data_IF_760857517801
#
_entry.id   IF_760857517801
#
_cell.length_a   1.000
_cell.length_b   1.000
_cell.length_c   1.000
_cell.angle_alpha   90.00
_cell.angle_beta   90.00
_cell.angle_gamma   90.00
#
_symmetry.space_group_name_H-M   'P 1'
#
loop_
_entity.id
_entity.type
_entity.pdbx_description
1 polymer ?
#
# COMPACT_ATOMS: atom_id res chain seq x y z
N UNK A 1 10.81 -15.05 1.42
CA UNK A 1 10.38 -15.05 2.93
C UNK A 1 10.84 -14.69 3.84
N UNK A 2 10.14 -13.50 4.48
CA UNK A 2 10.92 -12.43 5.60
C UNK A 2 10.28 -12.97 6.96
N UNK A 3 11.39 -13.22 8.12
CA UNK A 3 10.87 -13.70 9.47
C UNK A 3 10.44 -12.27 9.93
N UNK A 4 9.07 -12.03 10.72
CA UNK A 4 9.12 -10.48 11.61
C UNK A 4 9.50 -10.97 12.75
N UNK A 5 10.80 -11.06 13.67
CA UNK A 5 10.79 -11.53 14.92
C UNK A 5 10.52 -10.57 15.83
N UNK A 6 10.82 -9.19 15.23
CA UNK A 6 10.32 -8.21 15.97
C UNK A 6 8.54 -7.53 15.99
N UNK A 7 7.67 -8.46 15.41
CA UNK A 7 6.14 -8.17 15.60
C UNK A 7 5.42 -9.58 15.55
N UNK A 8 4.55 -9.15 16.56
CA UNK A 8 3.90 -10.34 17.49
C UNK A 8 2.43 -10.21 16.73
N UNK A 9 1.79 -11.17 15.94
CA UNK A 9 0.45 -11.41 15.84
C UNK A 9 -0.47 -11.33 16.65
N UNK A 10 -1.89 -9.96 16.84
CA UNK A 10 -2.28 -9.61 17.91
C UNK A 10 -4.20 -10.66 17.12
N UNK A 11 -4.48 -11.15 17.96
CA UNK A 11 -6.09 -11.73 18.48
C UNK A 11 -7.21 -10.56 18.12
N UNK A 12 -6.68 -9.13 17.19
CA UNK A 12 -7.98 -8.73 16.96
C UNK A 12 -7.16 -7.79 15.14
N UNK A 13 -6.42 -8.35 15.55
CA UNK A 13 -5.59 -7.98 13.90
C UNK A 13 -6.63 -7.65 12.82
N UNK A 14 -6.52 -6.72 11.68
CA UNK A 14 -6.92 -6.47 10.82
C UNK A 14 -7.01 -6.38 9.82
N UNK A 15 -7.06 -7.58 8.70
CA UNK A 15 -6.54 -7.32 7.37
C UNK A 15 -7.70 -7.13 6.34
N UNK A 16 -6.86 -6.34 5.30
CA UNK A 16 -7.46 -5.61 4.35
C UNK A 16 -6.51 -5.73 3.16
N UNK A 17 -7.06 -6.65 2.21
CA UNK A 17 -6.97 -7.03 0.62
C UNK A 17 -7.86 -6.47 -0.43
N UNK A 18 -7.37 -6.37 -1.75
CA UNK A 18 -7.50 -6.33 -3.13
C UNK A 18 -8.69 -4.92 -3.00
N UNK A 19 -8.79 -4.05 -2.35
CA UNK A 19 -9.52 -2.92 -2.20
C UNK A 19 -9.79 -2.33 -2.69
N UNK A 20 -9.20 -2.40 -3.98
CA UNK A 20 -8.68 -1.51 -5.52
C UNK A 20 -9.55 -0.36 -5.94
N UNK A 21 -8.78 0.93 -5.10
CA UNK A 21 -9.27 2.43 -4.26
C UNK A 21 -9.00 3.10 -5.90
N UNK A 22 -10.24 3.69 -5.89
CA UNK A 22 -10.24 4.73 -7.01
C UNK A 22 -10.45 5.75 -6.65
N UNK A 23 -9.75 7.14 -7.26
CA UNK A 23 -9.86 8.16 -6.93
C UNK A 23 -11.47 8.93 -7.02
N UNK A 24 -11.87 9.28 -5.50
CA UNK A 24 -13.31 9.48 -5.57
C UNK A 24 -14.30 8.45 -4.81
N UNK A 25 -13.68 7.35 -4.74
CA UNK A 25 -14.39 6.31 -3.45
C UNK A 25 -14.24 6.53 -2.08
N UNK A 26 -15.16 7.12 -1.56
CA UNK A 26 -15.23 8.19 -0.42
C UNK A 26 -15.35 6.87 0.88
N UNK A 27 -15.98 5.58 0.28
CA UNK A 27 -16.62 4.43 0.63
C UNK A 27 -15.55 3.87 1.65
N UNK A 28 -14.28 3.72 1.08
CA UNK A 28 -13.15 2.86 1.68
C UNK A 28 -12.23 3.95 2.37
N UNK A 29 -12.10 5.15 2.06
CA UNK A 29 -11.57 6.21 2.91
C UNK A 29 -12.63 6.15 4.42
N UNK A 30 -14.01 6.14 4.38
CA UNK A 30 -14.33 6.40 5.69
C UNK A 30 -14.97 5.25 6.23
N UNK A 31 -14.52 3.88 5.39
CA UNK A 31 -13.52 3.20 6.19
C UNK A 31 -12.52 2.93 6.83
N UNK A 32 -11.47 3.67 6.38
CA UNK A 32 -9.79 3.61 6.56
C UNK A 32 -10.19 4.56 8.03
N UNK A 33 -11.04 5.83 7.98
CA UNK A 33 -11.25 6.48 9.26
C UNK A 33 -12.47 5.65 10.53
N UNK A 34 -12.55 4.66 10.27
CA UNK A 34 -13.79 4.16 11.16
C UNK A 34 -13.03 3.21 12.19
N UNK A 35 -11.71 2.80 10.93
CA UNK A 35 -10.97 1.45 12.05
C UNK A 35 -10.34 2.23 13.16
N UNK A 36 -10.68 1.43 14.66
CA UNK A 36 -10.37 1.83 15.64
C UNK A 36 -9.13 1.74 16.08
N UNK A 37 -8.98 2.72 17.01
CA UNK A 37 -7.05 3.06 17.15
C UNK A 37 -6.47 1.56 18.31
N UNK A 38 -5.02 2.33 18.38
CA UNK A 38 -4.34 0.52 18.66
C UNK A 38 -4.45 -0.67 18.12
N UNK A 39 -4.73 -0.56 17.64
CA UNK A 39 -4.71 -1.93 16.39
C UNK A 39 -3.55 -2.32 15.47
N UNK A 40 -3.13 -3.81 15.10
CA UNK A 40 -2.63 -4.31 14.35
C UNK A 40 -3.38 -4.49 12.69
N UNK A 41 -2.48 -3.59 11.63
CA UNK A 41 -3.00 -3.35 10.62
C UNK A 41 -2.94 -3.83 9.50
N UNK A 42 -2.98 -5.20 8.75
CA UNK A 42 -2.31 -5.31 7.42
C UNK A 42 -2.89 -5.21 6.48
N UNK A 43 -2.27 -4.45 5.19
CA UNK A 43 -2.95 -4.33 4.08
C UNK A 43 -1.99 -5.10 3.20
N UNK A 44 -2.87 -6.13 2.85
CA UNK A 44 -2.05 -7.39 2.44
C UNK A 44 -1.72 -7.21 0.20
N UNK A 45 -1.88 -6.07 0.21
CA UNK A 45 -1.90 -5.78 -1.55
C UNK A 45 -2.83 -5.44 -2.31
N UNK A 46 -2.71 -4.81 -3.24
CA UNK A 46 -4.09 -4.39 -4.43
C UNK A 46 -4.57 -3.63 -3.87
N UNK A 47 -4.42 -2.77 -2.97
CA UNK A 47 -5.36 -1.63 -2.31
C UNK A 47 -5.60 -0.79 -3.20
N UNK A 48 -4.68 -0.19 -3.51
CA UNK A 48 -4.99 0.66 -4.75
C UNK A 48 -5.46 0.07 -6.17
N UNK A 49 -6.08 0.77 -6.96
CA UNK A 49 -6.16 -0.21 -8.03
C UNK A 49 -5.09 0.27 -8.84
N UNK A 50 -3.95 1.06 -8.84
CA UNK A 50 -2.76 1.26 -9.25
C UNK A 50 -2.03 2.45 -8.76
N UNK A 51 -0.96 2.32 -7.87
CA UNK A 51 -0.46 2.83 -7.30
C UNK A 51 1.11 2.59 -7.69
N UNK A 52 2.25 3.14 -8.34
CA UNK A 52 3.61 3.30 -8.92
C UNK A 52 4.32 4.11 -7.60
N UNK A 53 4.94 3.80 -6.23
CA UNK A 53 5.03 4.88 -5.61
C UNK A 53 6.09 5.58 -6.22
N UNK A 54 7.26 5.11 -7.09
CA UNK A 54 8.32 6.01 -7.81
C UNK A 54 7.80 7.19 -8.66
N UNK A 55 6.48 7.29 -8.91
CA UNK A 55 5.63 8.03 -10.00
C UNK A 55 4.90 8.94 -9.35
N UNK A 56 5.25 10.53 -9.87
CA UNK A 56 4.45 11.24 -9.11
C UNK A 56 3.42 11.47 -8.99
N UNK A 57 2.72 11.37 -10.27
CA UNK A 57 1.55 11.47 -10.86
C UNK A 57 0.80 10.59 -10.26
N UNK A 58 1.33 9.05 -9.93
CA UNK A 58 0.39 8.03 -9.66
C UNK A 58 0.33 8.55 -8.74
N UNK A 59 1.08 8.73 -7.48
CA UNK A 59 1.24 9.23 -6.18
C UNK A 59 0.04 10.38 -5.93
N UNK A 60 -0.19 11.73 -6.74
CA UNK A 60 -1.16 12.73 -6.62
C UNK A 60 -2.65 11.90 -7.05
N UNK A 61 -2.54 11.06 -7.49
CA UNK A 61 -4.09 11.08 -8.42
C UNK A 61 -5.13 9.37 -6.82
N UNK A 62 -3.76 9.30 -6.19
CA UNK A 62 -4.00 8.63 -4.94
C UNK A 62 -3.74 8.93 -3.62
N UNK A 63 -3.75 10.39 -3.69
CA UNK A 63 -3.21 11.08 -2.80
C UNK A 63 -3.90 11.36 -1.24
N UNK A 64 -5.63 10.95 -1.34
CA UNK A 64 -6.36 10.79 -0.85
C UNK A 64 -6.17 9.60 0.32
N UNK A 65 -5.68 8.27 -0.25
CA UNK A 65 -5.85 6.95 0.11
C UNK A 65 -4.36 6.86 0.73
N UNK A 66 -3.07 7.86 0.18
CA UNK A 66 -2.20 8.02 1.01
C UNK A 66 -2.27 8.42 2.04
N UNK A 67 -2.83 9.30 2.23
CA UNK A 67 -2.83 10.62 3.02
C UNK A 67 -3.67 9.84 4.39
N UNK A 68 -4.98 9.07 4.20
CA UNK A 68 -5.76 8.13 4.99
C UNK A 68 -5.24 7.08 5.63
N UNK A 69 -4.30 6.50 5.07
CA UNK A 69 -3.06 5.30 5.54
C UNK A 69 -2.06 5.79 6.34
N UNK A 70 -1.53 6.92 6.02
CA UNK A 70 -0.61 7.96 6.84
C UNK A 70 -1.55 8.14 8.73
N UNK A 71 -2.42 8.96 8.15
CA UNK A 71 -3.44 9.02 9.83
C UNK A 71 -3.86 7.80 10.14
N UNK A 72 -3.85 7.15 9.72
CA UNK A 72 -3.88 5.56 10.44
C UNK A 72 -3.04 4.68 11.38
N UNK A 73 -1.82 5.06 10.67
CA UNK A 73 -0.06 4.48 10.79
C UNK A 73 -0.26 5.75 12.05
N UNK A 74 -0.54 6.51 12.78
CA UNK A 74 -0.37 7.52 13.87
C UNK A 74 -1.01 6.96 15.26
N UNK A 75 -1.82 6.18 14.98
CA UNK A 75 -2.66 5.06 16.11
C UNK A 75 -2.41 3.65 15.93
N UNK A 76 -1.78 3.02 15.04
CA UNK A 76 -2.11 1.79 14.73
C UNK A 76 -0.51 1.42 14.37
N UNK A 77 -0.58 0.20 14.38
CA UNK A 77 0.63 -0.09 13.91
C UNK A 77 0.07 -1.09 12.35
N UNK A 78 0.72 -0.47 11.02
CA UNK A 78 0.45 -0.58 9.81
C UNK A 78 1.73 -1.29 9.13
N UNK A 79 1.37 -2.81 8.75
CA UNK A 79 1.61 -3.54 7.61
C UNK A 79 1.55 -3.35 6.43
N UNK A 80 2.37 -2.98 5.58
CA UNK A 80 1.27 -3.24 4.02
C UNK A 80 2.61 -4.50 3.64
N UNK A 81 1.76 -5.13 2.50
CA UNK A 81 2.44 -5.94 1.55
C UNK A 81 2.03 -5.45 0.24
N UNK A 82 3.64 -4.91 -0.64
CA UNK A 82 2.85 -4.77 -1.87
C UNK A 82 1.83 -5.82 -2.96
N UNK A 83 1.32 -5.18 -3.58
CA UNK A 83 0.50 -6.42 -4.57
C UNK A 83 1.09 -6.17 -5.80
N UNK A 84 0.46 -5.98 -7.23
CA UNK A 84 0.94 -5.81 -8.44
C UNK A 84 0.13 -4.73 -9.03
N UNK A 85 -0.94 -4.21 -8.15
CA UNK A 85 -1.06 -2.87 -8.76
C UNK A 85 -0.61 -1.50 -7.43
N UNK A 86 -0.30 -2.05 -6.70
CA UNK A 86 0.70 -1.40 -5.98
C UNK A 86 1.97 -1.48 -5.42
N UNK A 87 3.13 -0.74 -5.79
CA UNK A 87 4.26 -1.66 -5.64
C UNK A 87 5.19 -0.17 -5.77
N UNK A 88 6.78 -0.12 -5.46
CA UNK A 88 7.36 1.16 -4.98
C UNK A 88 6.81 1.30 -3.77
N UNK A 89 6.28 1.04 -3.08
CA UNK A 89 5.68 1.71 -2.02
C UNK A 89 6.57 2.73 -1.21
N UNK A 90 7.87 1.73 -0.94
CA UNK A 90 8.81 2.44 -0.07
C UNK A 90 9.41 3.99 -0.26
N UNK A 91 9.06 4.16 -1.50
CA UNK A 91 9.69 5.71 -2.24
C UNK A 91 8.43 6.61 -1.86
N UNK A 92 7.33 6.40 -1.15
CA UNK A 92 6.49 7.60 -0.23
C UNK A 92 6.58 7.61 0.99
N UNK A 93 6.85 6.25 1.73
CA UNK A 93 7.33 6.40 3.38
C UNK A 93 8.75 6.45 3.94
N UNK A 94 9.86 6.00 3.02
CA UNK A 94 10.83 6.03 3.79
C UNK A 94 12.21 7.11 3.41
N UNK A 95 11.69 8.10 3.40
CA UNK A 95 12.66 9.02 2.59
C UNK A 95 12.46 10.28 4.35
N UNK A 96 11.98 9.43 5.31
CA UNK A 96 12.03 10.68 6.63
C UNK A 96 12.57 10.16 7.06
N UNK A 97 13.56 9.48 7.06
CA UNK A 97 14.79 8.79 7.83
C UNK A 97 16.60 9.46 7.97
N UNK A 98 16.40 9.37 6.40
CA UNK A 98 17.51 10.35 6.51
C UNK A 98 18.43 11.46 6.08
N UNK A 99 18.79 12.39 7.26
CA UNK A 99 18.66 13.52 7.65
C UNK A 99 19.92 13.19 8.66
N UNK A 100 21.03 12.70 8.35
CA UNK A 100 22.64 13.01 9.05
C UNK A 100 23.19 13.68 7.68
N UNK A 101 22.87 15.03 8.46
CA UNK A 101 23.97 16.38 8.21
C UNK A 101 24.57 15.98 6.60
N UNK A 102 24.14 17.44 5.67
CA UNK A 102 25.14 17.49 4.49
C UNK A 102 24.60 17.26 3.06
N UNK A 103 24.08 18.15 2.69
CA UNK A 103 23.45 17.90 1.04
C UNK A 103 24.04 19.57 0.27
N UNK A 104 24.90 19.87 -0.04
CA UNK A 104 25.14 21.07 -0.61
C UNK A 104 24.58 21.55 -1.31
N UNK A 105 23.75 22.77 -1.12
CA UNK A 105 23.06 23.71 -1.99
C UNK A 105 23.53 24.33 -3.25
N UNK A 106 23.29 23.20 -4.57
CA UNK A 106 23.37 23.82 -5.60
C UNK A 106 21.75 24.75 -5.76
N UNK A 107 21.77 25.68 -5.96
CA UNK A 107 20.11 26.58 -6.07
C UNK A 107 20.36 26.25 -7.80
N UNK A 108 19.48 25.71 -7.98
CA UNK A 108 18.26 26.15 -9.62
C UNK A 108 17.15 25.61 -8.74
N UNK A 109 16.26 26.33 -8.92
CA UNK A 109 15.13 26.39 -8.02
C UNK A 109 14.25 25.35 -8.74
N UNK A 110 13.58 24.14 -7.66
CA UNK A 110 12.53 23.07 -7.79
C UNK A 110 12.37 23.13 -6.23
N UNK A 111 10.91 23.53 -6.01
CA UNK A 111 10.79 22.86 -4.94
C UNK A 111 10.23 21.14 -5.24
N UNK A 112 10.71 20.31 -4.14
CA UNK A 112 10.56 18.51 -4.49
C UNK A 112 9.08 18.70 -4.16
N UNK A 113 8.49 17.70 -4.84
CA UNK A 113 7.46 17.15 -4.41
C UNK A 113 7.49 16.21 -2.79
N UNK A 114 8.42 16.41 -2.36
CA UNK A 114 8.28 15.88 -0.77
C UNK A 114 8.06 16.76 0.03
N UNK A 115 8.14 18.42 -0.06
CA UNK A 115 8.11 19.37 0.29
C UNK A 115 6.69 19.68 -0.02
N UNK A 116 6.13 19.41 -0.67
CA UNK A 116 4.78 19.46 -0.46
C UNK A 116 3.63 18.31 -0.04
N UNK A 117 4.10 17.59 -0.08
CA UNK A 117 3.03 16.03 0.32
C UNK A 117 3.30 16.29 2.21
N UNK A 118 4.76 16.26 2.18
CA UNK A 118 4.73 16.27 3.97
C UNK A 118 4.26 17.98 4.54
N UNK A 119 4.09 18.87 3.94
CA UNK A 119 3.48 20.17 4.07
C UNK A 119 1.88 19.80 4.15
N UNK A 120 1.61 19.20 3.40
CA UNK A 120 0.18 18.83 3.37
C UNK A 120 -0.52 17.78 4.93
N UNK A 121 0.49 17.27 5.12
CA UNK A 121 0.47 16.46 6.45
C UNK A 121 1.04 16.75 7.47
N UNK A 122 1.67 18.21 7.89
CA UNK A 122 2.02 18.57 8.99
C UNK A 122 0.74 19.89 8.99
N UNK A 123 0.52 20.13 8.16
CA UNK A 123 -0.72 21.64 7.71
C UNK A 123 -2.02 20.99 8.02
N UNK A 124 -2.23 19.63 8.08
CA UNK A 124 -3.60 19.05 8.88
C UNK A 124 -3.73 18.65 10.26
N UNK A 125 -2.32 18.94 10.79
CA UNK A 125 -2.89 18.55 12.44
C UNK A 125 -3.09 19.85 13.50
N UNK A 126 -2.83 21.05 12.84
CA UNK A 126 -3.49 22.12 13.48
C UNK A 126 -4.50 22.27 12.52
N UNK A 127 -5.74 22.62 13.33
CA UNK A 127 -6.57 23.23 12.79
C UNK A 127 -6.15 24.85 12.11
N UNK A 128 -6.66 24.79 10.71
CA UNK A 128 -8.02 25.91 10.26
C UNK A 128 -7.75 25.13 8.76
N UNK A 129 -8.76 25.02 7.98
CA UNK A 129 -9.15 24.83 7.25
C UNK A 129 -9.54 26.00 6.59
N UNK A 130 -8.68 26.52 5.72
CA UNK A 130 -8.80 27.62 4.54
C UNK A 130 -8.03 27.59 3.20
N UNK A 131 -7.34 26.74 3.03
CA UNK A 131 -5.80 26.99 1.85
C UNK A 131 -5.74 26.39 0.48
N UNK A 132 -7.28 25.52 0.82
CA UNK A 132 -6.82 24.01 -0.15
C UNK A 132 -7.33 24.53 -1.44
N UNK A 133 -8.05 25.47 -1.71
CA UNK A 133 -9.25 25.92 -2.61
C UNK A 133 -8.43 26.79 -3.59
N UNK A 134 -7.20 27.43 -3.38
CA UNK A 134 -6.82 28.27 -4.58
C UNK A 134 -5.72 27.51 -5.29
N UNK A 135 -5.45 25.80 -4.95
CA UNK A 135 -4.02 25.35 -5.68
C UNK A 135 -5.21 24.65 -6.71
N UNK A 136 -6.40 23.71 -6.13
CA UNK A 136 -7.22 23.21 -7.16
C UNK A 136 -7.13 23.97 -8.44
N UNK A 137 -7.58 25.30 -8.50
CA UNK A 137 -8.35 26.12 -9.06
C UNK A 137 -7.25 26.23 -10.42
N UNK A 138 -5.80 26.48 -10.35
CA UNK A 138 -4.99 26.78 -10.95
C UNK A 138 -4.71 25.52 -11.74
N UNK A 139 -5.14 24.24 -11.19
CA UNK A 139 -5.02 22.61 -11.88
C UNK A 139 -5.88 22.55 -12.67
N UNK A 140 -6.72 23.15 -12.60
CA UNK A 140 -8.09 22.66 -13.37
C UNK A 140 -8.56 23.57 -14.49
N UNK A 141 -7.45 24.60 -14.56
CA UNK A 141 -8.11 26.21 -15.58
C UNK A 141 -7.03 26.29 -16.64
N UNK A 142 -6.30 24.98 -16.85
CA UNK A 142 -5.15 25.41 -18.06
C UNK A 142 -5.98 24.26 -19.13
N UNK A 143 -7.28 24.16 -19.61
CA UNK A 143 -8.23 23.78 -20.47
C UNK A 143 -8.86 24.91 -21.01
N UNK A 144 -8.74 25.78 -22.07
CA UNK A 144 -9.21 26.35 -22.45
C UNK A 144 -8.67 28.27 -22.23
N UNK A 145 -8.08 28.78 -23.34
CA UNK A 145 -7.67 29.79 -23.41
C UNK A 145 -8.82 30.72 -23.63
N UNK A 146 -8.77 31.72 -22.73
CA UNK A 146 -8.50 33.42 -23.76
C UNK A 146 -7.61 34.50 -22.74
N UNK A 147 -7.28 35.41 -23.63
CA UNK A 147 -6.50 36.56 -23.24
C UNK A 147 -7.42 37.45 -21.93
N UNK A 148 -6.61 38.23 -20.90
CA UNK A 148 -6.06 39.50 -20.74
C UNK A 148 -6.24 39.73 -19.49
N UNK A 149 -4.96 40.85 -18.85
CA UNK A 149 -4.72 41.95 -18.11
C UNK A 149 -5.65 41.65 -16.91
N UNK A 150 -4.55 41.56 -15.27
CA UNK A 150 -4.51 42.84 -15.00
C UNK A 150 -3.25 42.99 -13.82
N UNK A 151 -3.29 43.76 -13.65
CA UNK A 151 -2.09 44.51 -12.73
C UNK A 151 -2.73 44.80 -10.68
N UNK A 152 -1.99 44.93 -10.10
CA UNK A 152 -1.34 45.09 -8.64
C UNK A 152 -2.19 44.44 -7.69
N UNK A 153 -1.68 44.17 -6.42
CA UNK A 153 -1.01 45.43 -5.57
C UNK A 153 -0.51 44.32 -4.72
N UNK A 154 1.17 44.92 -4.31
CA UNK A 154 2.22 44.17 -3.31
C UNK A 154 1.40 44.51 -2.04
N UNK A 155 1.48 44.32 -0.92
CA UNK A 155 1.34 44.42 0.81
C UNK A 155 1.89 43.70 1.36
N UNK A 156 3.14 43.82 1.98
CA UNK A 156 4.18 43.24 2.60
C UNK A 156 3.48 42.84 4.33
N UNK A 157 3.64 42.11 4.52
CA UNK A 157 3.48 41.51 5.89
C UNK A 157 4.32 41.05 6.46
N UNK A 158 4.66 41.39 7.36
CA UNK A 158 6.25 41.32 8.33
C UNK A 158 6.10 39.51 8.79
N UNK A 159 7.17 39.00 8.57
CA UNK A 159 7.63 37.63 9.04
C UNK A 159 7.69 37.52 10.29
N UNK A 160 6.43 37.15 11.06
CA UNK A 160 6.61 36.63 12.83
C UNK A 160 7.36 35.04 12.38
N UNK A 161 8.28 35.37 12.73
CA UNK A 161 9.20 33.80 12.82
C UNK A 161 8.77 33.05 13.57
N UNK A 162 7.71 32.20 12.71
CA UNK A 162 6.90 30.77 13.75
C UNK A 162 8.09 30.05 14.10
N UNK A 163 8.82 29.99 14.95
CA UNK A 163 9.82 28.89 15.53
C UNK A 163 8.72 27.76 15.64
N UNK A 164 8.37 27.14 15.03
CA UNK A 164 7.98 25.44 14.60
C UNK A 164 8.95 24.58 14.48
N UNK A 165 9.65 24.24 15.49
CA UNK A 165 10.47 22.69 15.33
C UNK A 165 9.17 21.86 15.27
N UNK A 166 8.98 21.77 14.22
CA UNK A 166 8.15 20.37 13.69
C UNK A 166 8.77 19.25 13.89
N UNK A 167 8.86 18.23 14.67
CA UNK A 167 9.80 17.50 14.84
C UNK A 167 8.77 16.22 13.96
N UNK A 168 9.53 15.71 13.29
CA UNK A 168 9.36 14.88 11.92
C UNK A 168 9.37 13.46 13.06
N UNK A 169 7.93 13.23 13.15
CA UNK A 169 8.00 11.74 13.32
C UNK A 169 8.14 11.10 12.07
N UNK A 170 8.71 10.27 12.36
CA UNK A 170 8.48 9.24 11.26
C UNK A 170 7.66 8.14 11.13
N UNK A 171 7.10 8.21 9.91
CA UNK A 171 5.61 7.55 9.79
C UNK A 171 5.89 6.07 9.67
N UNK A 172 5.15 5.11 10.83
CA UNK A 172 5.50 3.85 11.33
C UNK A 172 4.69 2.98 11.09
N UNK A 173 4.92 3.32 9.19
CA UNK A 173 4.66 2.11 8.19
C UNK A 173 5.13 0.92 7.40
N UNK A 174 5.34 0.10 8.47
CA UNK A 174 6.29 -1.02 7.97
C UNK A 174 5.75 -1.90 6.34
N UNK A 175 6.51 -1.65 5.37
CA UNK A 175 6.45 -2.09 3.82
C UNK A 175 7.60 -2.96 3.51
N UNK A 176 6.55 -4.09 2.86
CA UNK A 176 7.26 -5.08 2.95
C UNK A 176 7.14 -5.46 1.08
N UNK A 177 7.99 -5.28 0.28
CA UNK A 177 7.70 -5.84 -1.32
C UNK A 177 7.37 -7.23 -1.53
N UNK A 178 7.09 -7.17 -2.90
CA UNK A 178 7.03 -8.44 -3.21
C UNK A 178 7.71 -9.30 -3.08
N UNK A 179 9.39 -9.25 -2.73
CA UNK A 179 10.54 -9.94 -2.76
C UNK A 179 10.39 -10.10 -1.44
N UNK A 180 10.17 -9.80 -0.01
CA UNK A 180 10.11 -10.17 0.63
C UNK A 180 8.74 -10.83 1.65
N UNK A 181 7.91 -11.35 0.76
CA UNK A 181 6.97 -12.28 0.64
C UNK A 181 7.19 -13.59 0.92
N UNK A 182 6.24 -14.44 0.92
CA UNK A 182 5.44 -14.67 2.44
C UNK A 182 6.51 -13.73 3.29
N UNK A 183 5.70 -13.30 4.37
CA UNK A 183 6.10 -12.96 5.68
C UNK A 183 5.72 -13.99 6.67
N UNK A 184 6.22 -14.40 7.62
CA UNK A 184 6.36 -15.23 8.52
C UNK A 184 6.09 -14.04 9.74
N UNK A 185 5.01 -14.42 10.96
CA UNK A 185 4.95 -13.77 11.94
C UNK A 185 4.88 -14.77 12.81
N UNK A 186 5.08 -15.03 14.20
CA UNK A 186 4.33 -15.71 15.37
C UNK A 186 3.41 -15.09 15.85
N UNK A 187 2.38 -15.80 16.39
CA UNK A 187 1.08 -15.46 17.52
C UNK A 187 1.38 -15.71 18.66
N UNK A 188 0.54 -14.95 19.88
CA UNK A 188 1.21 -14.63 21.60
C UNK A 188 1.06 -16.14 21.87
N UNK A 189 0.70 -17.35 21.06
CA UNK A 189 0.68 -18.77 21.38
C UNK A 189 1.65 -19.45 20.59
N UNK A 190 2.75 -18.84 19.88
CA UNK A 190 3.85 -19.19 19.93
C UNK A 190 3.72 -20.33 18.46
N UNK A 191 2.55 -20.69 17.84
CA UNK A 191 2.07 -20.78 16.21
C UNK A 191 2.68 -19.77 15.36
N UNK A 192 3.00 -20.59 13.89
CA UNK A 192 3.14 -19.46 13.14
C UNK A 192 2.28 -18.96 11.86
N UNK A 193 2.22 -18.06 11.46
CA UNK A 193 1.19 -17.27 10.67
C UNK A 193 1.60 -16.87 9.42
N UNK A 194 1.56 -17.53 8.45
CA UNK A 194 2.66 -16.88 7.17
C UNK A 194 1.59 -15.71 5.87
N UNK A 195 1.94 -14.91 5.74
CA UNK A 195 1.02 -13.71 5.26
C UNK A 195 1.54 -13.56 4.19
N UNK A 196 0.57 -13.28 2.85
CA UNK A 196 1.38 -13.19 1.71
C UNK A 196 -0.15 -11.91 0.89
N UNK A 197 0.55 -11.25 -0.27
CA UNK A 197 -0.56 -10.45 -0.75
C UNK A 197 -1.52 -12.16 -1.98
N UNK A 198 -0.45 -12.93 -2.22
CA UNK A 198 -1.20 -13.95 -3.28
C UNK A 198 -0.49 -14.49 -4.40
N UNK A 199 0.08 -13.25 -5.19
CA UNK A 199 0.68 -13.38 -6.81
C UNK A 199 1.77 -14.73 -6.19
N UNK A 200 2.17 -14.87 -5.00
CA UNK A 200 3.16 -16.23 -5.16
C UNK A 200 3.08 -17.42 -5.93
N UNK A 201 4.07 -17.76 -6.82
CA UNK A 201 3.48 -19.04 -7.25
C UNK A 201 2.47 -19.39 -8.62
N UNK A 202 2.25 -18.11 -9.22
CA UNK A 202 1.26 -18.11 -9.97
C UNK A 202 1.50 -18.86 -11.43
N UNK A 203 2.47 -18.86 -12.46
CA UNK A 203 3.31 -18.85 -13.44
C UNK A 203 4.03 -18.14 -13.51
N UNK A 204 5.14 -19.19 -14.80
CA UNK A 204 6.34 -18.48 -15.39
C UNK A 204 6.26 -17.30 -16.14
N UNK A 205 5.18 -17.22 -16.55
CA UNK A 205 4.94 -15.60 -17.81
C UNK A 205 4.36 -14.60 -16.67
N UNK A 206 4.12 -14.72 -15.27
CA UNK A 206 3.56 -14.12 -14.74
C UNK A 206 5.33 -13.62 -13.95
N UNK A 207 5.81 -14.31 -13.47
CA UNK A 207 7.23 -14.27 -12.86
C UNK A 207 8.22 -12.85 -13.92
N UNK A 208 8.42 -13.05 -15.02
CA UNK A 208 8.78 -12.24 -16.20
C UNK A 208 8.12 -10.88 -16.18
N UNK A 209 6.98 -10.51 -16.34
CA UNK A 209 6.27 -9.75 -16.45
C UNK A 209 6.04 -8.44 -15.25
N UNK A 210 6.46 -9.55 -13.88
CA UNK A 210 6.53 -8.68 -12.73
C UNK A 210 8.30 -8.54 -12.84
N UNK A 211 9.01 -9.21 -13.20
CA UNK A 211 10.48 -8.88 -13.22
C UNK A 211 10.36 -7.25 -14.34
N UNK A 212 10.04 -7.29 -15.09
CA UNK A 212 9.52 -6.24 -16.21
C UNK A 212 9.18 -4.76 -15.63
N UNK A 213 8.09 -5.22 -14.67
CA UNK A 213 7.53 -3.72 -14.41
C UNK A 213 8.56 -3.25 -13.35
N UNK A 214 9.54 -4.32 -12.20
CA UNK A 214 9.90 -3.86 -11.33
C UNK A 214 11.14 -3.71 -11.92
N UNK A 215 11.69 -3.51 -13.09
CA UNK A 215 12.99 -3.20 -13.63
C UNK A 215 13.03 -2.11 -13.67
N UNK A 216 14.48 -0.94 -12.80
CA UNK A 216 14.80 -0.24 -12.64
C UNK A 216 14.90 0.52 -13.88
N UNK A 217 15.64 0.15 -14.72
CA UNK A 217 16.15 0.87 -15.86
C UNK A 217 14.44 0.88 -16.56
N UNK A 218 13.13 0.02 -16.51
CA UNK A 218 11.93 0.47 -17.38
C UNK A 218 11.31 1.69 -16.43
N UNK A 219 11.45 1.45 -15.16
CA UNK A 219 10.58 2.15 -14.39
C UNK A 219 11.18 3.48 -14.32
N UNK A 220 12.51 3.75 -14.57
CA UNK A 220 13.03 4.91 -14.60
C UNK A 220 12.31 5.74 -16.22
N UNK A 221 12.26 5.28 -16.82
CA UNK A 221 12.30 5.58 -18.75
C UNK A 221 10.38 6.03 -18.42
N UNK A 222 10.06 5.18 -17.67
CA UNK A 222 8.57 5.69 -17.60
C UNK A 222 8.14 6.50 -16.85
N UNK A 223 9.34 7.08 -15.83
CA UNK A 223 9.41 7.89 -15.15
C UNK A 223 9.35 9.46 -15.43
N UNK A 224 10.62 9.44 -16.20
CA UNK A 224 11.10 9.86 -17.50
C UNK A 224 10.00 10.86 -18.26
N UNK A 225 9.60 9.60 -18.77
CA UNK A 225 8.17 10.08 -20.15
C UNK A 225 7.45 10.56 -19.29
N UNK A 226 7.00 10.03 -18.29
CA UNK A 226 5.45 10.23 -17.77
C UNK A 226 5.79 12.12 -17.36
N UNK A 227 7.35 12.47 -16.54
CA UNK A 227 7.39 13.72 -16.28
C UNK A 227 7.60 14.95 -17.55
N UNK A 228 7.83 14.28 -18.71
CA UNK A 228 7.62 15.00 -20.09
C UNK A 228 6.25 15.02 -20.45
N UNK A 229 5.90 14.20 -20.17
CA UNK A 229 4.18 14.09 -20.62
C UNK A 229 3.03 14.66 -19.75
N UNK A 230 3.81 15.25 -18.40
CA UNK A 230 2.98 15.43 -17.22
C UNK A 230 1.55 14.91 -17.02
N UNK A 231 1.84 13.57 -17.07
CA UNK A 231 1.19 12.27 -16.07
C UNK A 231 0.44 11.56 -17.24
N UNK A 232 0.54 11.83 -18.36
CA UNK A 232 -0.12 11.67 -19.90
C UNK A 232 0.14 9.92 -19.84
N UNK A 233 0.90 9.45 -19.46
CA UNK A 233 1.40 8.06 -19.64
C UNK A 233 0.34 7.32 -18.40
N UNK A 234 0.84 7.74 -17.33
CA UNK A 234 0.10 7.13 -16.39
C UNK A 234 -1.40 7.34 -16.15
N UNK A 235 -2.15 8.47 -16.62
CA UNK A 235 -3.29 8.50 -17.03
C UNK A 235 -3.95 7.43 -17.79
N UNK A 236 -3.13 7.08 -19.42
CA UNK A 236 -3.75 5.99 -19.93
C UNK A 236 -3.30 4.70 -19.63
N UNK A 237 -2.64 4.70 -18.95
CA UNK A 237 -2.24 3.27 -18.39
C UNK A 237 -3.53 2.91 -17.25
N UNK A 238 -4.06 3.96 -15.87
CA UNK A 238 -4.65 3.78 -15.29
C UNK A 238 -6.32 3.96 -16.06
N UNK A 239 -6.40 4.35 -16.74
CA UNK A 239 -8.05 4.64 -17.93
C UNK A 239 -7.98 3.38 -17.93
N UNK A 240 -6.51 2.72 -18.96
CA UNK A 240 -6.74 1.19 -19.55
C UNK A 240 -6.91 -0.24 -18.71
N UNK A 241 -6.40 -0.19 -17.31
CA UNK A 241 -6.55 -0.84 -15.94
C UNK A 241 -8.09 -0.30 -15.75
N UNK A 242 -8.52 0.63 -15.33
CA UNK A 242 -9.62 1.22 -15.06
C UNK A 242 -11.20 0.43 -15.80
N UNK A 243 -10.75 0.50 -17.33
CA UNK A 243 -11.32 -0.10 -18.12
C UNK A 243 -11.67 -2.10 -18.29
N UNK A 244 -10.87 -2.43 -17.75
CA UNK A 244 -10.63 -3.57 -17.20
C UNK A 244 -11.76 -3.96 -15.86
N UNK A 245 -12.73 -5.24 -15.78
CA UNK A 245 -13.82 -5.23 -15.44
C UNK A 245 -12.77 -6.16 -14.11
N UNK A 246 -12.62 -5.64 -12.69
CA UNK A 246 -11.80 -6.81 -11.68
C UNK A 246 -12.63 -7.55 -12.10
N UNK A 247 -11.83 -8.90 -12.13
CA UNK A 247 -12.33 -10.76 -12.86
C UNK A 247 -13.16 -10.73 -11.67
N UNK A 248 -14.66 -10.38 -11.76
CA UNK A 248 -15.13 -11.39 -11.24
C UNK A 248 -15.55 -12.85 -11.04
N UNK A 249 -14.17 -13.41 -11.94
CA UNK A 249 -13.42 -14.74 -12.64
C UNK A 249 -13.56 -15.83 -11.43
N UNK A 250 -13.35 -14.91 -10.43
CA UNK A 250 -12.95 -16.21 -8.99
C UNK A 250 -13.79 -16.41 -8.32
N UNK A 251 -15.09 -15.54 -8.34
CA UNK A 251 -16.19 -16.42 -7.34
C UNK A 251 -17.01 -17.18 -7.49
N UNK A 252 -16.64 -18.08 -8.57
CA UNK A 252 -17.88 -19.21 -9.32
C UNK A 252 -17.26 -20.41 -9.82
N UNK A 253 -15.85 -20.82 -9.00
CA UNK A 253 -15.10 -21.94 -9.77
C UNK A 253 -15.89 -23.48 -8.74
N UNK A 254 -16.30 -24.02 -9.60
CA UNK A 254 -17.30 -25.23 -8.75
C UNK A 254 -15.71 -26.40 -8.34
N UNK A 255 -14.37 -25.67 -8.97
CA UNK A 255 -12.97 -26.39 -8.50
C UNK A 255 -12.49 -25.80 -7.14
N UNK A 256 -12.82 -25.28 -6.88
CA UNK A 256 -12.41 -24.28 -5.38
C UNK A 256 -11.49 -25.23 -4.32
N UNK A 257 -11.82 -26.41 -3.95
CA UNK A 257 -10.91 -27.10 -3.08
C UNK A 257 -10.04 -27.69 -3.33
N UNK A 258 -10.10 -27.94 -4.88
CA UNK A 258 -8.97 -28.56 -5.33
C UNK A 258 -7.77 -27.44 -5.58
N UNK A 259 -8.77 -26.42 -5.90
CA UNK A 259 -7.68 -24.80 -6.47
C UNK A 259 -6.41 -25.14 -4.65
N UNK A 260 -7.58 -24.71 -3.93
CA UNK A 260 -6.75 -24.42 -2.35
C UNK A 260 -6.39 -25.33 -1.54
N UNK A 261 -7.14 -27.12 -2.19
CA UNK A 261 -5.74 -28.00 -1.83
C UNK A 261 -4.17 -27.54 -2.51
N UNK A 262 -4.10 -27.36 -4.02
CA UNK A 262 -3.10 -27.31 -4.76
C UNK A 262 -2.25 -26.01 -3.84
N UNK A 263 -3.23 -24.85 -3.82
CA UNK A 263 -2.49 -23.69 -2.97
C UNK A 263 -1.59 -23.73 -1.43
N UNK A 264 -2.02 -24.84 -1.39
CA UNK A 264 -1.88 -25.35 0.54
C UNK A 264 -0.44 -26.13 0.05
N UNK A 265 -0.46 -27.20 -0.67
CA UNK A 265 0.56 -28.00 -0.85
C UNK A 265 1.67 -27.16 -1.26
N UNK A 266 1.73 -25.81 -2.45
CA UNK A 266 2.86 -25.22 -2.52
C UNK A 266 3.39 -24.70 -1.60
N UNK A 267 2.31 -23.76 -0.40
CA UNK A 267 2.71 -23.44 0.54
C UNK A 267 3.42 -24.57 1.33
N UNK A 268 2.85 -25.71 1.90
CA UNK A 268 3.60 -26.77 2.50
C UNK A 268 5.37 -27.22 1.69
N UNK A 269 5.09 -27.32 0.35
CA UNK A 269 6.88 -27.84 0.07
C UNK A 269 7.52 -26.29 -0.02
N UNK A 270 7.14 -25.05 0.19
CA UNK A 270 7.71 -24.08 -0.19
C UNK A 270 8.74 -23.37 0.91
N UNK A 271 7.96 -23.50 2.31
CA UNK A 271 7.49 -22.68 3.53
C UNK A 271 7.45 -23.49 4.61
N UNK A 272 6.24 -24.31 4.92
CA UNK A 272 6.60 -25.53 5.97
C UNK A 272 7.80 -26.16 6.28
N UNK A 273 7.51 -26.80 4.93
CA UNK A 273 8.87 -28.24 5.06
C UNK A 273 10.31 -27.21 5.32
N UNK A 274 10.75 -26.61 4.73
CA UNK A 274 11.88 -26.28 4.97
C UNK A 274 11.74 -25.07 6.05
N UNK A 275 10.81 -25.12 6.63
CA UNK A 275 11.07 -24.20 8.28
C UNK A 275 11.22 -25.58 9.29
N UNK A 276 10.53 -26.83 8.81
CA UNK A 276 10.48 -27.74 9.77
C UNK A 276 11.78 -28.90 9.55
N UNK A 277 12.34 -28.58 8.06
CA UNK A 277 13.79 -29.36 8.10
C UNK A 277 14.99 -28.32 8.88
N UNK A 278 14.77 -26.62 8.91
CA UNK A 278 15.52 -25.83 9.07
C UNK A 278 15.95 -26.33 10.72
N UNK A 279 14.68 -26.65 11.39
CA UNK A 279 14.81 -26.75 12.62
C UNK A 279 13.79 -25.53 13.27
N UNK A 280 13.56 -24.07 12.66
CA UNK A 280 12.63 -22.88 13.09
C UNK A 280 10.99 -23.80 13.62
N UNK A 281 10.85 -24.38 13.44
CA UNK A 281 9.04 -25.33 13.61
C UNK A 281 9.31 -26.83 13.62
N UNK A 282 8.05 -27.30 14.07
CA UNK A 282 8.12 -28.47 14.69
C UNK A 282 6.64 -29.33 13.65
N UNK A 283 7.04 -30.08 13.19
CA UNK A 283 5.21 -30.86 12.64
C UNK A 283 4.05 -30.63 13.33
N UNK A 284 3.98 -31.03 14.60
CA UNK A 284 3.03 -30.55 15.55
C UNK A 284 2.37 -29.02 15.54
N UNK A 285 3.49 -28.14 15.36
CA UNK A 285 3.36 -26.47 15.72
C UNK A 285 2.18 -26.29 14.59
N UNK A 286 1.13 -25.49 15.11
CA UNK A 286 -0.16 -24.89 14.10
C UNK A 286 0.56 -23.97 13.17
N UNK A 287 0.03 -23.70 12.17
CA UNK A 287 0.52 -22.95 10.81
C UNK A 287 -1.10 -22.67 10.50
N UNK A 288 -0.79 -20.83 10.42
CA UNK A 288 -2.25 -20.17 9.46
C UNK A 288 -1.43 -19.58 8.26
N UNK A 289 -2.03 -19.53 7.32
CA UNK A 289 -1.73 -19.12 6.25
C UNK A 289 -2.96 -18.32 5.53
N UNK A 290 -2.70 -17.16 5.53
CA UNK A 290 -3.53 -15.72 5.52
C UNK A 290 -2.99 -15.37 4.00
N UNK A 291 -3.75 -15.05 2.91
CA UNK A 291 -3.52 -14.99 1.37
C UNK A 291 -4.87 -13.73 1.05
N UNK A 292 -4.42 -12.59 0.29
CA UNK A 292 -5.39 -11.80 -0.44
C UNK A 292 -5.84 -12.48 -1.35
N UNK A 293 -4.79 -12.32 -2.66
CA UNK A 293 -5.47 -12.37 -4.18
C UNK A 293 -6.46 -12.77 -4.76
N UNK A 294 -6.92 -14.47 -4.35
CA UNK A 294 -7.97 -15.02 -4.70
C UNK A 294 -9.67 -14.87 -4.12
N UNK A 295 -9.62 -14.02 -3.10
CA UNK A 295 -10.69 -13.13 -2.80
C UNK A 295 -12.27 -14.26 -2.63
N UNK A 296 -11.80 -15.64 -2.28
CA UNK A 296 -12.71 -16.62 -2.00
C UNK A 296 -13.12 -16.51 -0.88
N UNK A 297 -12.73 -15.89 0.12
CA UNK A 297 -12.96 -15.49 1.74
C UNK A 297 -13.49 -17.15 1.99
N UNK A 298 -12.78 -17.85 1.79
CA UNK A 298 -13.09 -19.20 2.25
C UNK A 298 -11.97 -19.86 2.91
N UNK A 299 -12.11 -20.95 3.70
CA UNK A 299 -10.64 -21.48 4.60
C UNK A 299 -10.57 -23.05 4.69
N UNK A 300 -9.80 -23.57 4.45
CA UNK A 300 -9.40 -24.92 4.10
C UNK A 300 -8.08 -25.28 5.78
N UNK A 301 -8.95 -26.55 6.14
CA UNK A 301 -8.27 -26.72 6.78
C UNK A 301 -7.20 -28.77 6.97
N UNK A 302 -6.56 -28.67 7.03
CA UNK A 302 -5.49 -29.84 6.83
C UNK A 302 -4.52 -30.06 8.12
N UNK A 303 -5.07 -30.97 9.13
CA UNK A 303 -4.32 -31.78 10.67
C UNK A 303 -4.10 -30.03 11.07
N UNK A 304 -2.81 -29.49 11.32
CA UNK A 304 -2.64 -28.28 12.21
C UNK A 304 -2.15 -27.20 11.06
N UNK A 305 -2.66 -27.24 9.67
CA UNK A 305 -2.10 -26.13 8.99
C UNK A 305 -4.07 -25.61 8.38
N UNK A 306 -3.85 -24.27 8.56
CA UNK A 306 -5.45 -23.65 8.52
C UNK A 306 -5.12 -22.88 7.76
N UNK A 307 -5.86 -22.60 6.19
CA UNK A 307 -5.56 -21.82 5.23
C UNK A 307 -6.79 -21.08 5.14
N UNK A 308 -6.97 -19.49 5.00
CA UNK A 308 -7.43 -18.43 4.92
C UNK A 308 -7.43 -17.78 3.68
N UNK A 309 -8.22 -17.56 2.67
CA UNK A 309 -7.95 -16.86 1.35
C UNK A 309 -9.05 -15.98 1.83
N UNK A 310 -8.71 -14.45 2.00
CA UNK A 310 -9.27 -12.98 2.53
C UNK A 310 -10.71 -12.92 1.46
N UNK A 311 -11.70 -12.22 2.00
CA UNK A 311 -12.44 -11.46 0.65
C UNK A 311 -11.73 -10.58 0.30
N UNK A 312 -11.63 -10.26 -1.29
CA UNK A 312 -11.73 -8.98 -1.79
C UNK A 312 -12.79 -7.98 -0.96
N UNK A 313 -11.82 -6.71 -0.14
CA UNK A 313 -12.75 -5.98 0.24
C UNK A 313 -13.12 -4.85 -0.53
N UNK A 314 -12.89 -5.14 -1.82
CA UNK A 314 -13.61 -4.34 -3.16
C UNK A 314 -14.91 -4.33 -3.12
N UNK A 315 -15.09 -6.26 -3.26
CA UNK A 315 -16.65 -6.56 -3.02
C UNK A 315 -17.49 -6.76 -2.26
N UNK A 316 -16.49 -7.14 -1.17
CA UNK A 316 -17.86 -8.00 -0.03
C UNK A 316 -17.51 -6.31 0.92
N UNK A 317 -17.15 -5.04 0.66
CA UNK A 317 -17.15 -4.14 1.20
C UNK A 317 -17.12 -4.44 2.93
N UNK A 318 -16.33 -5.68 3.55
CA UNK A 318 -15.89 -6.14 4.51
C UNK A 318 -14.34 -6.79 4.91
N UNK A 319 -14.10 -6.64 6.04
CA UNK A 319 -12.45 -6.88 6.45
C UNK A 319 -12.54 -8.13 7.21
N UNK A 320 -11.39 -9.18 7.47
CA UNK A 320 -11.14 -9.62 8.24
C UNK A 320 -10.42 -9.60 9.40
N UNK A 321 -11.12 -9.66 10.50
CA UNK A 321 -11.25 -10.02 12.10
C UNK A 321 -10.69 -11.47 12.37
N UNK A 322 -9.25 -11.23 12.37
CA UNK A 322 -8.55 -12.54 12.64
C UNK A 322 -8.73 -12.96 14.05
N UNK A 323 -9.52 -13.82 14.48
CA UNK A 323 -9.99 -14.73 15.59
C UNK A 323 -8.87 -15.77 16.20
N UNK A 324 -8.01 -16.22 16.46
CA UNK A 324 -7.98 -17.26 16.93
C UNK A 324 -8.96 -18.26 17.27
N UNK A 325 -9.31 -19.75 16.31
CA UNK A 325 -9.63 -20.61 17.40
C UNK A 325 -9.06 -21.62 18.08
N UNK A 326 -9.58 -20.70 19.67
CA UNK A 326 -9.00 -22.01 20.19
C UNK A 326 -8.59 -23.39 20.55
#
# INVERSE_FOLDING_TARGET
>A
MTFLHDTILQNDAIFIADSHFKQGDRELLDFFAKIPKNKQVFLMGDIFHLLIGSMPTSCMSNHSLIHAIATLSQTNEVIFLEGNHDFFLQNIWDNSSRDDGEYIVHKNSHTSYKDTLLKSIVCDSDEKNFRYKDLIQNYTNNEYGDSQKNSKKRDIIESQEINDECSFCSIPIKIYSYNAQPLIIKTQNNHYCILSHGDLWISSFYHFYRHFINNPIVLFTFEFLDKITYGIIYKRFANRINHRLIAEFSFFRSDFNDFLSKRLAIYYDNIIMPLIQEGFARDSDKFYIIEGHFHLGKSLNKGNIFYNSLYSSFFHKKYFSFNMIE
#
